data_IF_048008560596
#
_entry.id   IF_048008560596
#
_cell.length_a   1.000
_cell.length_b   1.000
_cell.length_c   1.000
_cell.angle_alpha   90.00
_cell.angle_beta   90.00
_cell.angle_gamma   90.00
#
_symmetry.space_group_name_H-M   'P 1'
#
loop_
_entity.id
_entity.type
_entity.pdbx_description
1 polymer ?
#
# COMPACT_ATOMS: atom_id res chain seq x y z
N UNK A 1 23.28 16.94 -10.76
CA UNK A 1 22.55 16.10 -9.51
C UNK A 1 21.16 15.49 -10.13
N UNK A 2 20.95 14.41 -10.55
CA UNK A 2 19.52 13.89 -10.66
C UNK A 2 18.38 13.34 -9.92
N UNK A 3 17.29 13.76 -10.29
CA UNK A 3 16.18 13.87 -9.11
C UNK A 3 15.47 12.94 -9.93
N UNK A 4 14.65 11.78 -8.63
CA UNK A 4 14.57 10.36 -9.03
C UNK A 4 13.04 10.89 -8.45
N UNK A 5 11.79 10.84 -9.36
CA UNK A 5 10.70 10.66 -8.82
C UNK A 5 9.76 8.88 -8.54
N UNK A 6 9.52 8.71 -7.27
CA UNK A 6 9.05 7.28 -7.59
C UNK A 6 7.42 7.61 -7.71
N UNK A 7 6.40 6.77 -8.20
CA UNK A 7 5.60 6.48 -7.88
C UNK A 7 4.69 5.43 -8.30
N UNK A 8 3.51 5.39 -8.07
CA UNK A 8 2.87 4.15 -8.32
C UNK A 8 2.93 3.34 -10.14
N UNK A 9 3.30 2.60 -10.43
CA UNK A 9 3.08 2.39 -12.07
C UNK A 9 2.08 2.82 -12.67
N UNK A 10 2.25 2.82 -14.28
CA UNK A 10 1.12 3.03 -15.34
C UNK A 10 -0.24 2.54 -15.38
N UNK A 11 -1.03 2.98 -15.74
CA UNK A 11 -2.53 2.53 -15.61
C UNK A 11 -3.12 3.11 -16.95
N UNK A 12 -3.92 2.16 -17.37
CA UNK A 12 -5.35 3.27 -18.22
C UNK A 12 -4.51 4.02 -19.23
N UNK A 13 -3.03 3.81 -19.94
CA UNK A 13 -2.79 4.98 -21.04
C UNK A 13 -2.00 5.91 -20.06
N UNK A 14 -2.09 6.21 -18.91
CA UNK A 14 -1.85 7.12 -18.01
C UNK A 14 -0.31 7.07 -17.21
N UNK A 15 0.29 7.97 -16.90
CA UNK A 15 1.51 7.23 -16.24
C UNK A 15 1.84 7.04 -14.63
N UNK A 16 0.16 7.01 -14.55
CA UNK A 16 0.50 6.26 -13.02
C UNK A 16 -1.26 6.09 -12.43
N UNK A 17 -1.53 5.48 -11.56
CA UNK A 17 -3.05 4.97 -11.21
C UNK A 17 -3.24 5.99 -10.08
N UNK A 18 -2.54 6.91 -9.92
CA UNK A 18 -2.99 7.82 -8.94
C UNK A 18 -2.92 8.96 -9.10
N UNK A 19 -3.81 9.77 -8.28
CA UNK A 19 -4.16 11.33 -9.03
C UNK A 19 -3.01 12.47 -8.80
N UNK A 20 -2.34 12.06 -7.44
CA UNK A 20 -0.97 13.17 -7.00
C UNK A 20 0.09 12.76 -8.02
N UNK A 21 0.13 11.19 -8.10
CA UNK A 21 1.35 10.99 -8.87
C UNK A 21 1.33 11.32 -10.22
N UNK A 22 0.27 11.18 -10.84
CA UNK A 22 -0.03 11.79 -12.48
C UNK A 22 0.61 13.51 -12.22
N UNK A 23 -0.46 14.58 -11.19
CA UNK A 23 -0.50 15.32 -11.33
C UNK A 23 0.95 15.86 -10.65
N UNK A 24 2.26 14.98 -10.20
CA UNK A 24 3.73 15.07 -10.19
C UNK A 24 4.20 15.05 -11.06
N UNK A 25 3.66 14.07 -11.88
CA UNK A 25 4.59 13.88 -13.50
C UNK A 25 4.35 15.37 -14.08
N UNK A 26 2.85 15.59 -14.49
CA UNK A 26 2.57 16.63 -15.50
C UNK A 26 3.52 18.05 -15.00
N UNK A 27 3.54 18.14 -13.41
CA UNK A 27 4.45 19.41 -12.92
C UNK A 27 6.44 19.32 -13.34
N UNK A 28 6.37 17.94 -13.08
CA UNK A 28 7.87 18.04 -13.50
C UNK A 28 8.07 18.43 -15.51
N UNK A 29 7.37 17.51 -16.13
CA UNK A 29 7.41 17.99 -17.52
C UNK A 29 7.08 19.08 -18.28
N UNK A 30 6.06 20.19 -16.94
CA UNK A 30 6.30 21.48 -17.28
C UNK A 30 7.08 22.54 -16.80
N UNK A 31 7.91 22.31 -15.41
CA UNK A 31 8.48 22.93 -14.79
C UNK A 31 10.11 23.08 -14.91
N UNK A 32 10.48 21.26 -14.80
CA UNK A 32 11.78 21.12 -15.07
C UNK A 32 12.34 20.48 -16.17
N UNK A 33 13.23 21.33 -16.79
CA UNK A 33 13.94 20.61 -18.33
C UNK A 33 14.33 19.56 -18.19
N UNK A 34 13.65 18.65 -19.07
CA UNK A 34 13.77 16.91 -18.89
C UNK A 34 15.58 16.57 -19.52
N UNK A 35 16.49 17.48 -20.27
CA UNK A 35 17.35 17.49 -20.34
C UNK A 35 18.24 18.85 -20.68
N UNK A 36 19.42 19.09 -19.61
CA UNK A 36 20.13 20.41 -19.55
C UNK A 36 21.32 20.36 -20.51
N UNK A 37 21.58 20.92 -21.80
CA UNK A 37 23.12 20.98 -22.48
C UNK A 37 24.06 21.44 -21.59
N UNK A 38 24.73 20.51 -20.96
CA UNK A 38 25.54 20.67 -19.67
C UNK A 38 27.45 21.10 -20.91
N UNK A 39 28.38 21.43 -20.40
CA UNK A 39 29.72 21.01 -20.98
C UNK A 39 30.13 19.88 -21.36
N UNK A 40 29.69 19.19 -20.71
CA UNK A 40 30.08 17.53 -20.88
C UNK A 40 28.62 16.80 -21.39
N UNK A 41 28.31 17.36 -22.11
CA UNK A 41 27.12 16.61 -22.93
C UNK A 41 25.38 16.83 -22.05
N UNK A 42 24.36 16.09 -22.94
CA UNK A 42 23.03 16.39 -22.75
C UNK A 42 22.90 15.61 -21.09
N UNK A 43 22.68 15.78 -20.16
CA UNK A 43 22.32 15.34 -18.89
C UNK A 43 20.62 15.56 -18.37
N UNK A 44 19.99 14.47 -17.75
CA UNK A 44 19.28 14.29 -17.83
C UNK A 44 18.89 15.50 -16.28
N UNK A 45 18.10 15.70 -16.20
CA UNK A 45 17.84 16.75 -14.77
C UNK A 45 16.78 15.63 -13.80
N UNK A 46 16.24 14.51 -14.27
CA UNK A 46 15.05 13.84 -13.81
C UNK A 46 14.97 12.99 -14.33
N UNK A 47 14.30 11.56 -13.82
CA UNK A 47 14.16 10.25 -14.42
C UNK A 47 12.72 9.93 -13.11
N UNK A 48 11.97 9.26 -14.09
CA UNK A 48 10.95 8.26 -13.50
C UNK A 48 10.74 6.89 -13.29
N UNK A 49 10.60 6.52 -11.52
CA UNK A 49 10.54 5.31 -11.30
C UNK A 49 9.55 4.54 -10.91
N UNK A 50 8.92 3.40 -11.54
CA UNK A 50 7.47 2.94 -11.28
C UNK A 50 7.60 2.01 -9.84
N UNK A 51 8.55 2.05 -8.90
CA UNK A 51 8.81 1.26 -7.57
C UNK A 51 7.13 0.82 -6.95
N UNK A 52 6.09 1.52 -7.15
CA UNK A 52 4.82 1.39 -6.39
C UNK A 52 4.71 0.50 -5.22
N UNK A 53 6.13 0.42 -4.33
CA UNK A 53 5.99 -0.01 -2.78
C UNK A 53 6.20 1.33 -1.90
N UNK A 54 5.17 2.03 -1.33
CA UNK A 54 5.14 3.24 -0.11
C UNK A 54 5.89 3.12 0.47
N UNK A 55 6.44 1.61 0.92
CA UNK A 55 7.35 1.90 2.28
C UNK A 55 8.77 1.65 2.29
N UNK A 56 9.22 1.70 0.56
CA UNK A 56 10.52 2.41 0.50
C UNK A 56 10.96 3.35 1.18
N UNK A 57 9.84 4.15 0.70
CA UNK A 57 9.39 5.88 1.83
C UNK A 57 9.42 5.82 2.60
N UNK A 58 9.66 6.41 3.80
CA UNK A 58 9.91 6.75 5.19
C UNK A 58 8.90 7.14 5.86
N UNK A 59 7.81 8.36 4.88
CA UNK A 59 6.56 8.50 5.00
C UNK A 59 5.57 7.21 4.32
N UNK A 60 5.74 6.21 3.91
CA UNK A 60 4.36 5.21 3.71
C UNK A 60 4.03 6.27 2.56
N UNK A 61 4.15 7.04 1.58
CA UNK A 61 3.16 7.58 0.85
C UNK A 61 4.01 8.35 -0.32
N UNK A 62 3.44 7.86 -1.75
CA UNK A 62 3.51 8.14 -2.88
C UNK A 62 2.71 9.67 -4.16
N UNK A 63 3.14 9.86 -4.33
CA UNK A 63 4.74 10.41 -4.88
C UNK A 63 5.69 11.25 -4.24
N UNK A 64 7.08 10.84 -3.96
CA UNK A 64 8.15 10.71 -3.20
C UNK A 64 9.41 11.26 -4.30
N UNK A 65 9.94 11.85 -3.84
CA UNK A 65 11.02 12.49 -4.62
C UNK A 65 12.21 11.97 -3.78
N UNK A 66 13.42 11.05 -4.56
CA UNK A 66 14.62 11.20 -3.97
C UNK A 66 15.61 12.32 -4.48
N UNK A 67 16.49 12.65 -3.85
CA UNK A 67 17.62 13.94 -4.18
C UNK A 67 18.91 13.03 -4.13
N UNK A 68 18.92 11.68 -3.90
CA UNK A 68 20.23 11.33 -3.54
C UNK A 68 20.90 11.35 -2.24
N UNK A 69 20.45 12.15 -1.03
CA UNK A 69 20.58 12.20 -0.11
C UNK A 69 19.36 12.29 1.64
N UNK A 70 17.63 12.47 0.56
CA UNK A 70 16.74 13.04 1.01
C UNK A 70 15.59 12.34 0.63
N UNK A 71 14.77 12.09 1.16
CA UNK A 71 13.65 11.33 0.64
C UNK A 71 12.28 12.66 0.64
N UNK A 72 11.32 13.33 -0.27
CA UNK A 72 9.95 14.30 0.20
C UNK A 72 9.40 13.74 -0.66
N UNK A 73 7.78 13.42 0.44
CA UNK A 73 6.66 13.18 -0.61
C UNK A 73 5.65 14.06 0.15
N UNK A 74 4.33 13.64 -1.08
CA UNK A 74 3.69 14.39 -1.10
C UNK A 74 3.55 15.51 -2.31
N UNK A 75 2.93 16.18 -2.91
CA UNK A 75 2.98 16.96 -4.03
C UNK A 75 3.21 18.44 -3.67
N UNK A 76 2.38 19.11 -2.55
CA UNK A 76 2.59 20.61 -2.45
C UNK A 76 4.14 20.62 -1.59
N UNK A 77 4.65 19.50 -0.97
CA UNK A 77 6.16 19.54 -0.06
C UNK A 77 7.44 19.74 -1.88
N UNK A 78 6.79 18.60 -2.44
CA UNK A 78 7.69 18.44 -3.63
C UNK A 78 7.68 19.95 -4.12
N UNK A 79 6.94 20.21 -4.63
CA UNK A 79 6.56 21.71 -5.11
C UNK A 79 7.31 22.48 -4.50
N UNK A 80 7.37 23.12 -3.06
CA UNK A 80 7.55 23.85 -2.22
C UNK A 80 9.35 23.40 -2.20
N UNK A 81 9.55 22.21 -2.53
CA UNK A 81 11.07 22.05 -2.53
C UNK A 81 11.96 22.65 -3.94
N UNK A 82 11.15 22.25 -4.96
CA UNK A 82 11.76 22.79 -5.62
C UNK A 82 11.87 23.71 -6.18
N UNK A 83 11.19 24.87 -6.04
CA UNK A 83 11.01 26.04 -5.98
C UNK A 83 12.34 26.66 -4.76
N UNK A 84 12.39 25.98 -4.16
CA UNK A 84 13.45 26.44 -2.91
C UNK A 84 15.19 25.81 -3.67
N UNK A 85 15.29 24.87 -4.78
CA UNK A 85 16.55 24.51 -4.85
C UNK A 85 16.76 25.09 -6.14
N UNK A 86 16.03 25.50 -6.71
CA UNK A 86 16.22 26.43 -8.13
C UNK A 86 16.52 27.94 -8.07
N UNK A 87 15.93 28.60 -6.74
CA UNK A 87 15.96 29.56 -6.73
C UNK A 87 14.55 30.10 -7.12
N UNK A 88 13.46 29.65 -7.24
CA UNK A 88 11.95 29.40 -7.99
C UNK A 88 12.18 29.37 -9.47
N UNK A 89 12.85 28.91 -10.54
CA UNK A 89 13.14 29.00 -11.46
C UNK A 89 11.92 27.58 -11.81
N UNK A 90 11.81 26.88 -11.33
CA UNK A 90 10.97 25.86 -11.42
C UNK A 90 9.86 26.03 -10.51
N UNK A 91 8.99 27.14 -10.31
CA UNK A 91 7.87 27.52 -9.35
C UNK A 91 6.91 27.86 -11.06
N UNK A 92 5.82 27.07 -10.67
CA UNK A 92 5.29 27.48 -11.94
C UNK A 92 3.62 28.87 -11.63
N UNK A 93 4.16 28.84 -9.65
CA UNK A 93 3.11 29.92 -9.56
C UNK A 93 3.90 31.05 -9.38
N UNK A 94 5.29 31.40 -9.74
CA UNK A 94 5.72 32.37 -9.36
C UNK A 94 5.09 33.67 -10.12
N UNK A 95 4.02 33.59 -11.30
CA UNK A 95 3.47 34.90 -11.93
C UNK A 95 2.52 35.03 -10.72
N UNK A 96 1.95 34.64 -10.02
CA UNK A 96 0.95 34.76 -9.26
C UNK A 96 0.93 36.01 -8.30
N UNK A 97 -0.25 36.88 -7.92
CA UNK A 97 -0.55 37.77 -7.06
C UNK A 97 -0.94 37.01 -6.07
N UNK A 98 -1.39 37.99 -5.02
CA UNK A 98 -2.24 37.20 -3.42
C UNK A 98 -3.28 36.83 -3.49
N UNK A 99 -4.02 37.41 -5.07
CA UNK A 99 -5.49 36.87 -4.94
C UNK A 99 -5.72 35.32 -5.84
N UNK A 100 -4.70 35.32 -6.93
CA UNK A 100 -4.44 34.16 -7.40
C UNK A 100 -3.90 33.10 -7.08
N UNK A 101 -2.91 33.13 -5.88
CA UNK A 101 -2.36 32.18 -5.29
C UNK A 101 -3.52 31.88 -3.70
N UNK A 102 -4.23 33.09 -3.50
CA UNK A 102 -5.64 32.34 -2.43
C UNK A 102 -6.53 31.52 -3.11
N UNK A 103 -6.64 31.93 -4.78
CA UNK A 103 -7.47 31.07 -5.78
C UNK A 103 -6.90 29.80 -5.72
N UNK A 104 -5.59 29.45 -6.02
CA UNK A 104 -4.95 28.24 -6.11
C UNK A 104 -5.02 27.28 -5.12
N UNK A 105 -4.63 27.99 -3.90
CA UNK A 105 -4.65 27.01 -2.47
C UNK A 105 -6.50 26.48 -2.66
N UNK A 106 -7.41 27.57 -2.63
CA UNK A 106 -8.64 27.20 -2.37
C UNK A 106 -8.95 25.90 -3.14
N UNK A 107 -9.24 26.27 -4.99
CA UNK A 107 -9.49 25.04 -5.88
C UNK A 107 -8.37 23.74 -5.66
N UNK A 108 -7.02 23.82 -5.40
CA UNK A 108 -6.24 22.75 -5.06
C UNK A 108 -6.97 21.90 -4.13
N UNK A 109 -7.00 22.34 -2.76
CA UNK A 109 -8.19 21.72 -1.59
C UNK A 109 -9.21 21.48 -1.65
N UNK A 110 -9.87 22.14 -3.28
CA UNK A 110 -11.29 21.60 -3.39
C UNK A 110 -11.31 20.60 -4.45
N UNK A 111 -10.30 20.43 -5.85
CA UNK A 111 -9.23 19.10 -5.88
C UNK A 111 -9.26 18.07 -5.32
N UNK A 112 -8.50 17.86 -4.39
CA UNK A 112 -8.38 17.01 -2.99
C UNK A 112 -9.34 16.63 -2.57
N UNK A 113 -10.31 17.24 -1.72
CA UNK A 113 -11.37 16.97 -0.73
C UNK A 113 -12.69 16.32 -1.47
N UNK A 114 -12.93 16.86 -3.12
CA UNK A 114 -14.53 16.65 -3.63
C UNK A 114 -13.56 15.83 -4.79
N UNK A 115 -12.40 15.60 -5.83
CA UNK A 115 -12.39 15.04 -6.66
C UNK A 115 -11.61 13.62 -6.09
N UNK A 116 -11.04 13.57 -4.66
CA UNK A 116 -10.40 12.14 -4.31
C UNK A 116 -11.93 11.26 -4.24
N UNK A 117 -12.98 11.60 -3.18
CA UNK A 117 -14.20 10.43 -2.96
C UNK A 117 -14.61 10.16 -4.46
N UNK A 118 -14.74 10.95 -5.53
CA UNK A 118 -15.40 10.36 -6.98
C UNK A 118 -14.33 9.53 -7.62
N UNK A 119 -12.99 9.54 -7.41
CA UNK A 119 -12.44 8.69 -7.90
C UNK A 119 -12.26 7.49 -6.92
N UNK A 120 -12.29 7.68 -5.94
CA UNK A 120 -12.56 6.59 -4.95
C UNK A 120 -13.88 5.39 -5.13
N UNK A 121 -14.85 6.59 -5.10
CA UNK A 121 -16.31 5.46 -5.79
C UNK A 121 -16.14 4.68 -6.98
N UNK A 122 -15.50 5.82 -8.07
CA UNK A 122 -15.86 5.12 -9.55
C UNK A 122 -14.64 3.89 -9.53
N UNK A 123 -13.03 3.52 -8.99
CA UNK A 123 -12.15 2.68 -9.15
C UNK A 123 -12.12 1.76 -8.43
N UNK A 124 -12.75 1.90 -6.83
CA UNK A 124 -12.31 0.89 -5.87
C UNK A 124 -13.73 0.33 -5.38
N UNK A 125 -14.48 2.17 -4.62
CA UNK A 125 -15.80 1.05 -4.19
C UNK A 125 -16.84 0.32 -5.07
N UNK A 126 -16.87 1.34 -6.00
CA UNK A 126 -17.71 -0.24 -7.35
C UNK A 126 -16.88 -1.41 -7.34
N UNK A 127 -18.21 -2.70 -7.27
CA UNK A 127 -17.25 -3.80 -7.48
C UNK A 127 -16.43 -4.36 -8.92
N UNK A 128 -17.57 -3.66 -9.66
CA UNK A 128 -17.70 -4.30 -11.24
C UNK A 128 -16.66 -3.61 -11.68
N UNK A 129 -16.12 -2.23 -11.45
CA UNK A 129 -14.90 -1.51 -11.50
C UNK A 129 -13.83 -1.97 -11.23
N UNK A 130 -13.61 -2.39 -10.18
CA UNK A 130 -12.58 -2.71 -9.04
C UNK A 130 -12.12 -4.14 -9.38
N UNK A 131 -13.17 -5.18 -9.57
CA UNK A 131 -12.71 -6.25 -10.44
C UNK A 131 -12.62 -6.57 -11.65
N UNK A 132 -12.93 -5.92 -12.51
CA UNK A 132 -12.85 -5.84 -14.06
C UNK A 132 -11.57 -4.79 -14.50
N UNK A 133 -11.09 -4.01 -14.18
CA UNK A 133 -10.48 -3.11 -14.13
C UNK A 133 -9.23 -2.49 -13.30
N UNK A 134 -9.85 -1.94 -12.13
CA UNK A 134 -8.67 -1.45 -11.32
C UNK A 134 -7.51 -2.45 -10.40
N UNK A 135 -8.19 -3.60 -10.31
CA UNK A 135 -7.38 -5.08 -10.02
C UNK A 135 -6.22 -4.97 -10.34
N UNK A 136 -6.72 -5.94 -11.86
CA UNK A 136 -6.30 -5.94 -12.79
C UNK A 136 -5.12 -4.75 -13.45
N UNK A 137 -5.46 -4.04 -13.37
CA UNK A 137 -4.60 -2.93 -13.51
C UNK A 137 -3.36 -2.48 -12.50
N UNK A 138 -3.84 -2.40 -11.21
CA UNK A 138 -2.47 -3.17 -10.06
C UNK A 138 -1.83 -4.31 -10.31
N UNK A 139 -2.16 -5.59 -10.79
CA UNK A 139 -1.87 -6.84 -11.01
C UNK A 139 -0.62 -6.65 -12.26
N UNK A 140 -1.16 -5.74 -13.01
CA UNK A 140 -0.02 -5.44 -14.10
C UNK A 140 1.61 -5.22 -13.82
N UNK A 141 1.46 -4.18 -13.08
CA UNK A 141 2.60 -3.14 -12.29
C UNK A 141 3.20 -3.45 -10.86
N UNK A 142 2.00 -4.67 -9.84
CA UNK A 142 2.69 -4.97 -9.02
C UNK A 142 3.30 -6.29 -9.00
N UNK A 143 4.81 -6.50 -8.34
CA UNK A 143 5.02 -7.92 -8.17
C UNK A 143 4.66 -8.24 -7.12
N UNK A 144 4.68 -10.05 -7.04
CA UNK A 144 4.54 -10.93 -6.35
C UNK A 144 5.38 -10.60 -5.13
N UNK A 145 5.23 -10.45 -3.63
CA UNK A 145 3.50 -10.86 -2.68
C UNK A 145 2.69 -9.49 -2.78
N UNK A 146 3.29 -7.96 -3.40
CA UNK A 146 2.36 -7.07 -2.85
C UNK A 146 1.28 -6.73 -4.12
N UNK A 147 0.92 -7.69 -5.10
CA UNK A 147 0.28 -7.73 -5.83
C UNK A 147 -1.14 -8.30 -4.80
N UNK A 148 -1.32 -9.24 -3.86
CA UNK A 148 -1.89 -9.65 -3.10
C UNK A 148 -2.33 -9.09 -1.82
N UNK A 149 -1.51 -8.20 -0.98
CA UNK A 149 -1.64 -7.06 0.17
C UNK A 149 -2.36 -6.27 -0.35
N UNK A 150 -1.47 -4.93 -1.40
CA UNK A 150 -1.67 -3.80 -1.64
C UNK A 150 -2.80 -3.29 -2.21
N UNK A 151 -3.69 -3.67 -3.17
CA UNK A 151 -4.79 -3.41 -3.41
C UNK A 151 -6.42 -3.46 -2.72
N UNK A 152 -5.88 -4.99 -1.75
CA UNK A 152 -7.25 -5.03 -1.00
C UNK A 152 -6.88 -3.89 0.13
N UNK A 153 -5.79 -3.39 0.97
CA UNK A 153 -5.67 -2.54 1.71
C UNK A 153 -5.96 -0.77 1.26
N UNK A 154 -5.89 -0.90 -0.20
CA UNK A 154 -6.40 0.65 -1.06
C UNK A 154 -7.69 0.59 -0.96
N UNK A 155 -8.21 -0.45 -1.62
CA UNK A 155 -9.66 -0.59 -1.23
C UNK A 155 -10.53 0.00 -0.75
N UNK A 156 -9.58 -0.69 0.63
CA UNK A 156 -10.21 -0.48 2.40
C UNK A 156 -10.10 0.48 2.59
N UNK A 157 -9.31 1.32 2.23
CA UNK A 157 -8.40 2.71 2.92
C UNK A 157 -9.96 3.95 1.77
N UNK A 158 -9.81 3.21 0.44
CA UNK A 158 -11.04 4.27 -0.38
C UNK A 158 -12.36 4.35 0.13
N UNK A 159 -12.96 2.95 0.47
CA UNK A 159 -14.37 2.80 1.31
C UNK A 159 -14.29 3.48 2.30
N UNK A 160 -13.40 3.16 3.28
CA UNK A 160 -13.34 4.14 4.17
C UNK A 160 -13.39 5.64 4.16
N UNK A 161 -13.16 5.62 3.26
CA UNK A 161 -13.14 7.53 2.90
C UNK A 161 -14.56 7.96 2.47
N UNK A 162 -15.16 7.01 1.80
CA UNK A 162 -16.13 7.55 1.20
C UNK A 162 -17.36 7.13 2.10
N UNK A 163 -16.88 6.14 3.28
CA UNK A 163 -18.44 5.90 3.92
C UNK A 163 -19.46 6.57 4.42
N UNK A 164 -19.14 7.97 4.51
CA UNK A 164 -19.78 9.21 5.23
C UNK A 164 -20.68 9.40 3.85
N UNK A 165 -20.65 9.08 2.81
CA UNK A 165 -21.69 9.38 1.55
C UNK A 165 -22.89 8.18 1.55
N UNK A 166 -22.54 7.53 2.22
CA UNK A 166 -24.09 6.12 2.36
C UNK A 166 -23.76 5.50 1.16
N UNK A 167 -23.48 5.60 0.17
CA UNK A 167 -23.53 4.66 -1.19
C UNK A 167 -23.04 3.36 -1.14
N UNK A 168 -22.81 2.55 -0.24
CA UNK A 168 -22.60 1.26 0.22
C UNK A 168 -22.99 0.45 -1.24
N UNK A 169 -24.10 0.74 -1.51
CA UNK A 169 -24.67 -0.28 -2.25
C UNK A 169 -24.11 -0.06 -3.67
N UNK A 170 -23.14 0.66 -4.23
CA UNK A 170 -22.25 0.69 -5.27
C UNK A 170 -21.58 -0.87 -5.09
N UNK A 171 -21.25 -1.26 -3.96
CA UNK A 171 -20.61 -2.75 -3.80
C UNK A 171 -21.36 -3.60 -3.39
N UNK A 172 -21.40 -4.40 -4.96
CA UNK A 172 -22.72 -5.38 -5.41
C UNK A 172 -21.77 -6.59 -3.92
N UNK A 173 -20.88 -6.83 -3.95
CA UNK A 173 -20.03 -7.60 -2.85
C UNK A 173 -20.44 -7.54 -1.33
N UNK A 174 -20.86 -6.39 -0.70
CA UNK A 174 -20.92 -6.01 0.75
C UNK A 174 -22.53 -6.62 0.58
N UNK A 175 -22.90 -6.00 -0.73
CA UNK A 175 -24.79 -6.16 -0.18
C UNK A 175 -25.27 -8.20 -0.64
N UNK A 176 -23.88 -8.48 -0.84
CA UNK A 176 -23.85 -10.16 -1.33
C UNK A 176 -24.00 -10.63 0.20
N UNK A 177 -22.76 -10.05 0.69
CA UNK A 177 -22.34 -10.80 1.92
C UNK A 177 -23.74 -10.02 3.30
N UNK A 178 -24.20 -8.90 3.29
CA UNK A 178 -25.23 -8.37 4.07
C UNK A 178 -26.21 -9.77 3.79
N UNK A 179 -26.64 -10.14 2.78
CA UNK A 179 -27.63 -11.01 2.38
C UNK A 179 -27.30 -12.63 2.74
N UNK A 180 -26.25 -12.87 2.87
CA UNK A 180 -25.81 -13.87 3.13
C UNK A 180 -25.73 -13.98 4.40
N UNK A 181 -24.99 -13.09 5.74
CA UNK A 181 -25.43 -12.52 7.17
C UNK A 181 -26.97 -12.81 7.60
N UNK A 182 -28.05 -12.03 6.83
CA UNK A 182 -29.21 -12.27 7.11
C UNK A 182 -29.72 -13.53 6.46
N UNK A 183 -29.68 -14.41 6.07
CA UNK A 183 -29.19 -15.99 5.51
C UNK A 183 -29.26 -16.81 6.59
N UNK A 184 -28.19 -16.27 7.35
CA UNK A 184 -27.10 -17.59 8.59
C UNK A 184 -28.03 -17.03 9.69
N UNK A 185 -28.38 -15.73 10.10
CA UNK A 185 -29.06 -15.38 11.42
C UNK A 185 -29.87 -15.77 12.08
N UNK A 186 -29.68 -16.85 12.72
CA UNK A 186 -31.65 -18.15 13.38
C UNK A 186 -32.21 -16.71 14.17
N UNK A 187 -32.09 -15.87 13.98
CA UNK A 187 -33.56 -14.96 15.04
C UNK A 187 -33.94 -14.58 13.16
N UNK A 188 -33.62 -14.19 11.88
CA UNK A 188 -34.10 -13.72 11.05
C UNK A 188 -35.50 -14.84 11.03
N UNK A 189 -36.50 -14.87 10.99
CA UNK A 189 -37.69 -15.58 10.77
C UNK A 189 -38.36 -16.13 9.67
N UNK A 190 -37.48 -15.34 8.52
CA UNK A 190 -37.44 -15.55 6.95
C UNK A 190 -36.43 -17.15 6.63
N UNK A 191 -35.76 -17.65 7.68
CA UNK A 191 -35.03 -18.47 7.89
C UNK A 191 -36.04 -20.11 8.02
N UNK A 192 -36.85 -19.41 8.90
CA UNK A 192 -37.66 -20.75 9.44
C UNK A 192 -39.32 -21.11 8.56
N UNK A 193 -39.26 -19.87 7.59
CA UNK A 193 -40.23 -20.16 6.74
C UNK A 193 -39.86 -21.36 5.03
N UNK A 194 -40.49 -22.33 5.00
CA UNK A 194 -40.43 -23.23 4.09
C UNK A 194 -40.38 -22.16 2.82
N UNK A 195 -39.61 -22.34 1.51
CA UNK A 195 -39.76 -21.53 0.20
C UNK A 195 -41.23 -21.62 -0.75
N UNK A 196 -42.02 -22.76 -0.57
CA UNK A 196 -43.08 -22.88 -1.05
C UNK A 196 -44.31 -21.71 -0.51
N UNK A 197 -44.12 -21.38 0.88
CA UNK A 197 -45.20 -20.64 1.57
C UNK A 197 -45.10 -18.85 1.26
N UNK A 198 -43.85 -18.48 0.85
CA UNK A 198 -43.28 -17.32 0.46
C UNK A 198 -44.18 -16.59 -0.48
N UNK A 199 -45.41 -16.79 -0.69
CA UNK A 199 -46.45 -16.05 -1.63
C UNK A 199 -46.28 -14.41 -1.57
N UNK A 200 -45.12 -13.73 -1.42
CA UNK A 200 -45.06 -12.72 -1.89
C UNK A 200 -43.42 -12.68 -2.93
N UNK A 201 -43.50 -11.75 -3.74
CA UNK A 201 -42.53 -11.12 -4.44
C UNK A 201 -41.90 -10.42 -3.96
N UNK A 202 -40.90 -11.26 -3.12
CA UNK A 202 -39.47 -10.48 -2.70
C UNK A 202 -39.20 -9.58 -3.70
N UNK A 203 -38.96 -8.07 -3.19
CA UNK A 203 -38.38 -7.45 -4.66
C UNK A 203 -37.06 -8.47 -5.06
N UNK A 204 -37.33 -8.71 -6.29
CA UNK A 204 -35.96 -9.34 -6.23
C UNK A 204 -34.44 -8.74 -6.58
N UNK A 205 -33.55 -9.02 -6.33
CA UNK A 205 -32.46 -8.67 -5.92
C UNK A 205 -31.55 -7.63 -7.05
N UNK A 206 -32.49 -8.36 -8.39
CA UNK A 206 -32.67 -6.94 -9.83
C UNK A 206 -33.76 -5.88 -9.21
N UNK A 207 -34.88 -5.93 -9.02
CA UNK A 207 -35.85 -5.04 -8.60
C UNK A 207 -35.49 -4.09 -7.23
N UNK A 208 -34.39 -4.44 -6.83
CA UNK A 208 -33.72 -3.89 -5.34
C UNK A 208 -32.54 -2.95 -6.17
N UNK A 209 -31.90 -3.34 -6.64
CA UNK A 209 -30.85 -3.05 -7.36
C UNK A 209 -30.74 -2.11 -8.65
N UNK A 210 -32.25 -2.20 -9.59
CA UNK A 210 -33.05 -1.51 -10.08
C UNK A 210 -33.82 -0.06 -9.66
N UNK A 211 -33.94 0.17 -7.94
CA UNK A 211 -34.61 1.14 -7.46
C UNK A 211 -33.18 2.13 -6.99
N UNK A 212 -32.29 1.16 -6.28
CA UNK A 212 -31.15 1.79 -5.53
C UNK A 212 -30.10 2.13 -6.40
N UNK A 213 -29.83 1.51 -7.81
CA UNK A 213 -28.62 1.94 -8.86
C UNK A 213 -29.24 3.43 -9.04
N UNK A 214 -30.70 3.44 -9.99
CA UNK A 214 -31.10 4.40 -10.36
C UNK A 214 -31.32 5.83 -9.09
N UNK A 215 -30.82 5.72 -7.97
CA UNK A 215 -31.30 6.51 -6.85
C UNK A 215 -29.76 7.09 -6.46
N UNK A 216 -29.04 6.34 -6.55
CA UNK A 216 -27.28 6.57 -6.63
C UNK A 216 -26.75 6.83 -7.78
N UNK A 217 -27.48 6.63 -9.05
CA UNK A 217 -26.76 7.08 -10.26
C UNK A 217 -27.67 8.81 -10.10
N UNK A 218 -28.94 8.86 -9.89
CA UNK A 218 -28.40 10.67 -10.06
C UNK A 218 -27.99 10.94 -8.79
N UNK A 219 -27.66 10.91 -7.28
CA UNK A 219 -26.51 10.81 -6.27
C UNK A 219 -25.51 11.58 -6.78
N UNK A 220 -24.71 10.48 -7.81
CA UNK A 220 -23.55 10.18 -8.27
C UNK A 220 -23.33 11.56 -9.43
N UNK A 221 -24.20 11.58 -10.51
CA UNK A 221 -24.12 12.52 -11.53
C UNK A 221 -24.30 13.66 -10.46
N UNK A 222 -25.48 14.24 -9.47
CA UNK A 222 -25.60 15.29 -8.45
C UNK A 222 -24.13 15.61 -8.07
N UNK A 223 -23.14 14.55 -7.82
CA UNK A 223 -22.00 14.91 -7.11
C UNK A 223 -21.20 15.45 -8.48
N UNK A 224 -21.07 14.65 -9.56
CA UNK A 224 -20.04 15.14 -10.10
C UNK A 224 -20.16 16.23 -10.99
N UNK A 225 -21.66 16.64 -11.16
CA UNK A 225 -22.13 18.26 -11.61
C UNK A 225 -21.70 19.22 -10.66
N UNK A 226 -21.94 19.16 -9.33
CA UNK A 226 -21.26 19.68 -8.58
C UNK A 226 -19.56 19.99 -8.19
N UNK A 227 -19.01 18.92 -8.60
CA UNK A 227 -17.76 18.64 -8.73
C UNK A 227 -17.16 19.47 -10.02
N UNK A 228 -17.73 19.19 -11.47
CA UNK A 228 -17.40 20.16 -12.22
C UNK A 228 -17.76 21.35 -12.57
N UNK A 229 -19.03 21.87 -12.46
CA UNK A 229 -19.44 22.76 -12.64
C UNK A 229 -18.65 24.43 -12.05
N UNK A 230 -18.18 24.12 -10.82
CA UNK A 230 -16.87 25.10 -10.59
C UNK A 230 -15.57 25.56 -11.28
N UNK A 231 -15.39 23.95 -11.55
CA UNK A 231 -14.23 23.95 -12.91
C UNK A 231 -14.37 24.36 -14.24
N UNK A 232 -15.39 24.20 -14.51
CA UNK A 232 -15.96 25.04 -16.04
C UNK A 232 -15.94 26.31 -15.88
N UNK A 233 -17.06 26.76 -14.67
CA UNK A 233 -16.93 28.54 -14.58
C UNK A 233 -15.82 28.63 -14.28
N UNK A 234 -14.21 28.35 -13.83
CA UNK A 234 -13.44 28.67 -13.41
C UNK A 234 -12.48 28.66 -14.52
N UNK A 235 -12.45 27.63 -15.88
CA UNK A 235 -11.75 27.43 -16.86
C UNK A 235 -12.46 28.71 -17.52
N UNK A 236 -14.04 28.83 -17.78
CA UNK A 236 -14.73 30.06 -18.84
C UNK A 236 -14.14 29.70 -19.84
N UNK A 237 -13.40 31.04 -20.56
CA UNK A 237 -12.70 31.15 -21.74
C UNK A 237 -10.74 31.04 -21.36
N UNK A 238 -10.75 30.81 -21.29
CA UNK A 238 -9.00 30.84 -21.03
C UNK A 238 -8.40 29.74 -20.93
N UNK A 239 -6.97 29.91 -21.54
CA UNK A 239 -6.22 28.62 -21.98
C UNK A 239 -6.04 27.89 -20.57
N UNK A 240 -6.04 27.70 -19.25
CA UNK A 240 -6.09 27.38 -18.27
C UNK A 240 -7.08 27.30 -17.46
N UNK A 241 -6.98 27.22 -15.71
CA UNK A 241 -7.89 27.59 -14.58
C UNK A 241 -7.73 28.87 -14.26
N UNK A 242 -6.41 29.31 -14.03
CA UNK A 242 -6.43 31.01 -13.33
C UNK A 242 -5.71 31.71 -14.28
N UNK A 243 -4.84 30.84 -15.92
CA UNK A 243 -4.58 31.89 -16.45
C UNK A 243 -5.02 31.60 -17.83
N UNK A 244 -4.65 32.51 -19.26
CA UNK A 244 -5.30 32.47 -20.42
C UNK A 244 -3.87 31.54 -21.34
N UNK A 245 -2.26 31.91 -20.64
CA UNK A 245 -1.09 31.42 -21.32
C UNK A 245 -0.48 30.63 -20.50
N UNK A 246 -0.43 30.62 -19.57
CA UNK A 246 1.06 30.10 -18.13
C UNK A 246 0.13 28.92 -17.18
N UNK A 247 0.38 27.94 -17.97
CA UNK A 247 0.08 26.19 -16.70
C UNK A 247 0.49 27.24 -15.03
N UNK A 248 -0.18 26.36 -14.19
CA UNK A 248 0.25 26.46 -13.11
C UNK A 248 -0.10 25.31 -12.20
N UNK A 249 0.49 25.23 -11.22
CA UNK A 249 0.55 24.23 -10.10
C UNK A 249 -0.88 23.02 -9.98
N UNK A 250 -1.87 24.23 -10.00
CA UNK A 250 -3.33 24.24 -9.85
C UNK A 250 -3.97 22.92 -11.26
N UNK A 251 -3.36 23.39 -12.62
CA UNK A 251 -3.47 22.93 -13.70
C UNK A 251 -3.13 21.47 -13.73
N UNK A 252 -1.45 21.06 -13.32
CA UNK A 252 -1.14 19.53 -12.93
C UNK A 252 -1.90 19.07 -11.85
N UNK A 253 -2.76 19.35 -11.07
CA UNK A 253 -3.43 18.85 -10.00
C UNK A 253 -4.77 18.78 -10.46
N UNK A 254 -5.58 19.25 -11.29
CA UNK A 254 -6.50 19.55 -11.99
C UNK A 254 -6.59 18.59 -13.64
N UNK A 255 -5.48 18.30 -13.58
CA UNK A 255 -5.60 17.16 -14.82
C UNK A 255 -5.09 15.34 -14.15
N UNK A 256 -4.43 15.79 -12.90
CA UNK A 256 -4.16 14.00 -12.57
C UNK A 256 -5.52 13.80 -11.82
N UNK A 257 -6.23 15.09 -11.05
CA UNK A 257 -7.81 14.14 -11.17
C UNK A 257 -8.95 14.07 -11.90
N UNK A 258 -8.81 14.84 -12.85
CA UNK A 258 -9.65 15.01 -14.07
C UNK A 258 -9.14 13.79 -14.87
N UNK A 259 -7.76 13.03 -15.50
CA UNK A 259 -7.57 12.37 -16.11
C UNK A 259 -8.15 10.91 -16.00
N UNK A 260 -7.98 10.64 -14.77
CA UNK A 260 -8.74 9.72 -13.77
C UNK A 260 -9.60 9.39 -14.04
N UNK A 261 -10.51 10.16 -13.75
CA UNK A 261 -11.69 10.53 -14.40
C UNK A 261 -12.63 10.36 -15.98
N UNK A 262 -11.59 10.73 -16.20
CA UNK A 262 -11.91 10.55 -18.00
C UNK A 262 -11.12 9.18 -19.01
N UNK A 263 -10.18 8.96 -18.73
CA UNK A 263 -9.23 8.05 -19.48
C UNK A 263 -9.69 6.77 -18.86
N UNK A 264 -10.11 5.69 -17.66
CA UNK A 264 -10.05 4.99 -17.65
C UNK A 264 -11.25 4.01 -18.71
N UNK A 265 -11.53 2.96 -19.01
CA UNK A 265 -12.11 2.28 -19.72
C UNK A 265 -13.30 1.41 -18.62
N UNK A 266 -13.93 2.01 -17.95
CA UNK A 266 -14.25 1.28 -16.89
C UNK A 266 -15.94 0.49 -17.23
N UNK A 267 -16.33 -0.65 -16.78
CA UNK A 267 -17.53 -1.46 -17.18
C UNK A 267 -19.03 -0.50 -16.79
N UNK A 268 -18.09 0.32 -15.80
CA UNK A 268 -19.62 1.62 -15.91
C UNK A 268 -19.23 3.00 -15.30
N UNK A 269 -19.65 3.73 -16.46
CA UNK A 269 -17.96 4.61 -16.98
C UNK A 269 -18.96 5.79 -16.00
N UNK A 270 -19.90 5.97 -15.12
CA UNK A 270 -20.92 7.30 -14.56
C UNK A 270 -20.17 8.87 -14.28
N UNK A 271 -18.87 8.13 -14.18
CA UNK A 271 -18.04 9.59 -13.86
C UNK A 271 -17.79 10.77 -15.10
N UNK A 272 -16.80 9.53 -16.09
CA UNK A 272 -16.47 10.14 -17.23
C UNK A 272 -17.56 10.87 -18.09
N UNK A 273 -19.17 10.19 -18.20
CA UNK A 273 -19.84 10.19 -19.01
C UNK A 273 -20.97 11.45 -18.37
N UNK A 274 -20.60 11.80 -17.06
CA UNK A 274 -21.30 13.10 -16.18
C UNK A 274 -20.56 14.11 -16.48
N UNK A 275 -18.71 14.32 -16.36
CA UNK A 275 -17.85 15.01 -16.68
C UNK A 275 -18.17 15.39 -18.03
N UNK A 276 -18.37 14.62 -18.87
CA UNK A 276 -18.46 15.03 -20.50
C UNK A 276 -19.94 15.44 -20.91
N UNK A 277 -20.53 15.36 -19.94
CA UNK A 277 -22.44 15.91 -20.62
C UNK A 277 -21.97 16.86 -19.84
N UNK A 278 -21.64 17.40 -18.22
CA UNK A 278 -21.99 18.69 -17.55
C UNK A 278 -20.32 19.67 -17.96
N UNK A 279 -19.19 19.49 -18.65
CA UNK A 279 -18.19 20.04 -18.56
C UNK A 279 -17.37 19.94 -20.26
N UNK A 280 -18.17 19.83 -21.22
CA UNK A 280 -16.88 19.37 -22.59
C UNK A 280 -16.12 20.40 -22.58
N UNK A 281 -15.93 21.64 -21.85
CA UNK A 281 -14.99 22.78 -22.63
C UNK A 281 -13.22 21.97 -21.19
N UNK A 282 -14.10 21.18 -20.16
CA UNK A 282 -12.82 20.55 -19.08
C UNK A 282 -12.52 19.37 -19.85
N UNK A 283 -13.37 18.80 -20.56
CA UNK A 283 -12.62 17.33 -21.48
C UNK A 283 -11.41 17.85 -22.36
N UNK A 284 -11.91 18.83 -23.32
CA UNK A 284 -11.26 19.14 -24.47
C UNK A 284 -9.99 20.34 -23.92
N UNK A 285 -9.80 21.03 -22.48
CA UNK A 285 -8.78 21.07 -21.73
C UNK A 285 -7.77 19.88 -20.98
N UNK A 286 -8.75 18.92 -20.70
CA UNK A 286 -7.66 17.63 -19.94
C UNK A 286 -6.91 16.95 -20.96
N UNK A 287 -7.82 16.54 -22.74
CA UNK A 287 -6.96 16.34 -23.73
C UNK A 287 -5.82 17.11 -23.91
N UNK A 288 -6.15 18.46 -24.11
CA UNK A 288 -4.93 19.11 -24.51
C UNK A 288 -3.49 19.14 -23.30
N UNK A 289 -3.97 19.57 -22.54
CA UNK A 289 -2.90 19.47 -21.04
C UNK A 289 -2.40 18.22 -21.30
N UNK A 290 -3.15 17.10 -21.61
CA UNK A 290 -2.07 15.44 -21.40
C UNK A 290 -1.70 15.60 -22.50
N UNK A 291 -1.64 15.70 -23.80
CA UNK A 291 -0.78 15.73 -24.96
C UNK A 291 0.57 16.63 -24.87
N UNK A 292 0.00 17.69 -24.06
CA UNK A 292 1.11 18.42 -23.70
C UNK A 292 2.66 18.02 -23.05
N UNK A 293 1.91 17.21 -21.79
CA UNK A 293 2.68 17.15 -20.93
C UNK A 293 3.25 15.55 -21.15
N UNK A 294 2.43 14.25 -21.66
CA UNK A 294 2.54 12.67 -21.32
C UNK A 294 2.84 12.71 -23.00
N UNK A 295 2.27 13.31 -24.04
CA UNK A 295 2.37 12.84 -25.45
C UNK A 295 0.87 12.54 -25.91
N UNK A 296 0.62 11.74 -27.05
CA UNK A 296 -0.27 11.34 -27.83
C UNK A 296 -0.55 9.90 -27.82
N UNK A 297 0.81 9.44 -27.75
CA UNK A 297 1.02 7.97 -27.45
C UNK A 297 0.18 7.81 -25.75
N UNK A 298 -0.54 6.49 -25.63
CA UNK A 298 -0.85 6.24 -24.72
C UNK A 298 0.15 5.61 -23.37
N UNK A 299 0.85 5.94 -22.08
CA UNK A 299 1.16 5.19 -21.35
C UNK A 299 0.74 3.57 -21.15
N UNK A 300 1.84 2.95 -22.07
CA UNK A 300 1.92 1.33 -20.87
C UNK A 300 3.30 1.41 -20.25
N UNK A 301 2.65 0.16 -19.51
CA UNK A 301 3.64 -0.55 -18.34
C UNK A 301 4.97 -1.08 -19.26
N UNK A 302 4.84 -1.61 -20.40
CA UNK A 302 6.11 -1.87 -21.14
C UNK A 302 6.81 -1.17 -20.81
N UNK A 303 6.57 0.51 -21.26
CA UNK A 303 7.51 1.75 -21.32
C UNK A 303 8.02 2.16 -20.02
N UNK A 304 7.34 1.34 -18.52
CA UNK A 304 7.90 2.02 -17.45
C UNK A 304 8.97 0.67 -17.11
N UNK A 305 8.85 -0.39 -17.51
CA UNK A 305 9.76 -1.66 -16.93
C UNK A 305 10.67 -2.18 -18.02
N UNK A 306 11.02 -1.70 -19.15
CA UNK A 306 11.75 -1.39 -20.18
C UNK A 306 12.35 -0.57 -20.91
N UNK A 307 13.88 -1.27 -20.40
CA UNK A 307 15.24 -0.50 -21.03
C UNK A 307 15.30 -0.55 -22.22
N UNK A 308 14.15 -1.19 -23.25
CA UNK A 308 14.30 -1.47 -24.91
C UNK A 308 14.06 0.43 -25.31
N UNK A 309 15.79 0.87 -25.87
CA UNK A 309 15.73 1.99 -27.04
C UNK A 309 14.61 2.06 -28.00
N UNK A 310 13.53 1.50 -28.27
CA UNK A 310 12.91 1.61 -29.47
C UNK A 310 11.55 2.14 -29.32
N UNK A 311 10.81 2.15 -27.64
CA UNK A 311 9.84 2.89 -27.48
C UNK A 311 9.56 4.34 -27.37
N UNK A 312 8.90 5.14 -28.08
CA UNK A 312 9.33 6.87 -27.70
C UNK A 312 8.56 7.05 -26.69
N UNK A 313 8.56 7.01 -25.83
CA UNK A 313 7.83 7.82 -24.63
C UNK A 313 8.52 8.68 -24.60
N UNK A 314 7.36 9.77 -24.12
CA UNK A 314 7.78 10.95 -23.97
C UNK A 314 8.60 11.22 -22.50
N UNK A 315 8.76 10.67 -21.42
CA UNK A 315 9.09 10.32 -19.99
C UNK A 315 10.00 10.17 -20.08
N UNK A 316 10.70 10.54 -19.24
CA UNK A 316 12.39 9.40 -18.36
C UNK A 316 12.41 8.38 -17.77
N UNK A 317 11.96 7.51 -18.35
CA UNK A 317 11.32 6.29 -17.52
C UNK A 317 12.43 5.61 -17.26
N UNK A 318 12.90 4.80 -16.01
CA UNK A 318 14.28 3.91 -15.47
C UNK A 318 13.31 3.02 -14.89
N UNK A 319 14.03 1.77 -15.18
CA UNK A 319 13.15 0.48 -14.76
C UNK A 319 13.78 0.43 -13.15
N UNK A 320 12.61 -0.16 -12.32
CA UNK A 320 12.71 -0.47 -10.83
C UNK A 320 13.99 -1.03 -10.55
N UNK A 321 15.11 -0.48 -9.81
CA UNK A 321 15.77 -1.97 -9.25
C UNK A 321 14.83 -2.74 -8.61
N UNK A 322 15.31 -3.95 -8.79
CA UNK A 322 14.58 -5.40 -8.67
C UNK A 322 14.63 -5.58 -7.15
N UNK A 323 13.46 -5.40 -6.06
CA UNK A 323 13.49 -5.69 -4.95
C UNK A 323 14.09 -7.07 -4.52
N UNK A 324 15.18 -7.11 -3.73
CA UNK A 324 16.24 -8.49 -2.96
C UNK A 324 14.68 -9.36 -2.84
N UNK A 325 14.87 -10.60 -3.01
CA UNK A 325 13.97 -11.84 -2.30
C UNK A 325 13.81 -11.90 -0.32
N UNK A 326 14.64 -11.34 -0.50
CA UNK A 326 14.78 -11.25 1.54
C UNK A 326 14.10 -9.84 1.51
N UNK A 327 14.02 -8.53 1.05
CA UNK A 327 13.24 -7.21 1.44
C UNK A 327 11.44 -7.85 0.66
N UNK A 328 11.43 -8.92 -0.04
CA UNK A 328 10.58 -9.42 -0.20
C UNK A 328 10.15 -10.21 0.66
N UNK A 329 10.68 -10.66 0.97
CA UNK A 329 10.09 -11.58 2.31
C UNK A 329 9.21 -11.21 3.24
N UNK A 330 10.35 -10.17 3.67
CA UNK A 330 9.76 -8.81 4.50
C UNK A 330 8.67 -7.53 4.94
N UNK A 331 8.41 -7.86 3.36
CA UNK A 331 7.12 -7.15 3.07
C UNK A 331 5.85 -8.08 2.59
N UNK A 332 5.54 -9.54 2.86
CA UNK A 332 4.60 -10.34 3.11
C UNK A 332 4.48 -10.52 4.60
N UNK A 333 5.48 -10.56 5.59
CA UNK A 333 5.89 -10.29 7.21
C UNK A 333 4.79 -9.69 7.59
N UNK A 334 5.23 -8.38 6.65
CA UNK A 334 4.73 -6.77 6.99
C UNK A 334 3.63 -6.99 6.81
N UNK A 335 2.83 -7.49 5.65
CA UNK A 335 1.66 -6.89 5.28
C UNK A 335 0.80 -8.01 6.13
N UNK A 336 1.33 -9.49 6.50
CA UNK A 336 0.93 -9.92 7.87
C UNK A 336 0.35 -9.65 8.66
N UNK A 337 1.82 -8.93 8.98
CA UNK A 337 1.56 -8.29 10.65
C UNK A 337 0.84 -6.99 10.18
N UNK A 338 0.48 -6.38 9.57
CA UNK A 338 -0.63 -5.63 9.68
C UNK A 338 -2.25 -5.85 9.46
N UNK A 339 -2.62 -6.71 8.64
CA UNK A 339 -4.13 -7.60 9.16
C UNK A 339 -3.80 -8.44 10.79
N UNK A 340 -2.75 -8.04 11.67
CA UNK A 340 -3.13 -8.17 13.19
C UNK A 340 -3.50 -7.15 14.24
N UNK A 341 -4.87 -6.92 14.38
CA UNK A 341 -5.00 -5.76 14.71
C UNK A 341 -4.34 -5.18 15.87
N UNK A 342 -3.57 -5.52 16.34
CA UNK A 342 -2.98 -5.07 17.90
C UNK A 342 -1.37 -4.55 17.30
N UNK A 343 -1.39 -5.20 16.15
CA UNK A 343 0.34 -5.35 15.58
C UNK A 343 0.43 -3.80 14.73
N UNK A 344 -1.52 -3.69 14.11
CA UNK A 344 -1.30 -2.67 12.95
C UNK A 344 -1.30 -1.37 13.92
N UNK A 345 -2.06 -1.42 14.94
CA UNK A 345 -2.28 -0.24 16.25
C UNK A 345 -0.73 -0.29 16.37
N UNK A 346 -0.20 -0.84 17.17
CA UNK A 346 1.29 -1.17 17.43
C UNK A 346 2.40 0.26 16.65
N UNK A 347 2.21 -0.48 15.26
CA UNK A 347 3.31 0.02 14.03
C UNK A 347 2.62 1.18 13.12
N UNK A 348 1.49 1.70 13.50
CA UNK A 348 0.60 2.72 13.15
C UNK A 348 1.41 4.14 13.90
N UNK A 349 1.22 3.54 15.30
CA UNK A 349 2.25 4.61 16.32
C UNK A 349 3.60 4.67 16.40
N UNK A 350 3.85 3.97 15.83
CA UNK A 350 5.64 3.84 15.42
C UNK A 350 5.91 4.74 14.30
N UNK A 351 4.92 4.37 13.28
CA UNK A 351 4.92 5.21 12.04
C UNK A 351 4.93 6.74 12.36
N UNK A 352 3.83 7.05 12.95
CA UNK A 352 3.57 8.36 13.67
C UNK A 352 4.56 8.98 14.31
N UNK A 353 4.96 8.35 15.09
CA UNK A 353 6.39 8.72 15.88
C UNK A 353 7.49 9.25 14.56
N UNK A 354 8.00 8.86 13.73
CA UNK A 354 9.31 8.71 13.02
C UNK A 354 8.69 10.43 11.97
N UNK A 355 7.39 10.10 11.46
CA UNK A 355 6.58 10.99 10.81
C UNK A 355 6.95 12.64 11.80
N UNK A 356 6.21 12.45 13.03
CA UNK A 356 6.80 13.50 13.74
C UNK A 356 8.36 14.37 14.09
N UNK A 357 9.16 13.06 14.35
CA UNK A 357 10.52 13.41 14.38
C UNK A 357 11.04 13.85 13.38
N UNK A 358 10.37 13.44 11.71
CA UNK A 358 10.62 14.09 10.54
C UNK A 358 10.46 15.59 10.43
N UNK A 359 8.96 15.53 11.02
CA UNK A 359 7.97 16.86 10.63
C UNK A 359 8.71 18.18 11.62
N UNK A 360 9.63 19.03 11.02
CA UNK A 360 10.07 20.27 11.82
C UNK A 360 8.92 21.39 11.38
N UNK A 361 7.53 21.11 11.77
CA UNK A 361 6.38 21.64 11.73
C UNK A 361 6.18 23.17 12.67
N UNK A 362 5.72 23.43 12.85
CA UNK A 362 4.83 24.40 13.91
C UNK A 362 4.18 23.90 15.01
N UNK A 363 4.37 25.16 16.23
CA UNK A 363 4.38 24.20 17.46
C UNK A 363 2.61 23.65 17.86
N UNK A 364 1.73 24.27 16.87
CA UNK A 364 1.08 23.81 16.92
C UNK A 364 0.49 21.83 16.60
N UNK A 365 1.13 21.91 15.14
CA UNK A 365 1.16 20.84 14.22
C UNK A 365 1.80 19.41 15.32
N UNK A 366 2.78 20.14 16.67
CA UNK A 366 3.49 19.24 17.72
C UNK A 366 2.26 18.90 18.34
N UNK A 367 1.33 20.12 19.00
CA UNK A 367 0.51 19.29 19.79
C UNK A 367 -0.84 18.31 19.62
N UNK A 368 -1.05 18.91 17.90
CA UNK A 368 -1.88 17.82 17.58
C UNK A 368 -1.65 16.52 17.62
N UNK A 369 -0.14 16.78 17.36
CA UNK A 369 0.41 15.22 16.90
C UNK A 369 0.69 14.07 18.00
N UNK A 370 1.08 15.13 19.41
CA UNK A 370 0.77 14.53 20.68
C UNK A 370 -0.48 14.14 21.20
N UNK A 371 -1.60 15.34 20.92
CA UNK A 371 -2.52 14.68 21.32
C UNK A 371 -3.43 13.00 20.55
N UNK A 372 -3.02 13.37 18.93
CA UNK A 372 -3.02 12.04 18.19
C UNK A 372 -2.62 10.83 19.06
N UNK A 373 -0.94 10.63 19.13
CA UNK A 373 -0.32 9.76 19.80
C UNK A 373 -0.79 9.08 20.67
N UNK A 374 -1.45 10.38 21.83
CA UNK A 374 -1.72 10.13 23.41
C UNK A 374 -2.98 9.23 23.50
N UNK A 375 -4.02 9.52 22.76
CA UNK A 375 -4.96 8.83 22.20
C UNK A 375 -5.04 7.12 21.02
N UNK A 376 -4.07 7.30 20.70
CA UNK A 376 -3.72 5.67 19.75
C UNK A 376 -2.84 5.50 21.11
N UNK A 377 -2.01 5.77 21.67
CA UNK A 377 -1.69 4.45 23.00
C UNK A 377 -2.71 4.65 24.15
N UNK A 378 -3.69 5.10 24.34
CA UNK A 378 -4.81 4.63 25.51
C UNK A 378 -5.73 3.31 24.26
N UNK A 379 -5.98 3.88 23.46
CA UNK A 379 -6.55 2.60 22.14
C UNK A 379 -6.10 1.24 22.14
N UNK A 380 -4.10 1.34 22.24
CA UNK A 380 -3.68 0.57 22.36
C UNK A 380 -3.41 -0.49 23.44
N UNK A 381 -3.56 0.51 24.72
CA UNK A 381 -3.72 -0.15 26.12
C UNK A 381 -4.71 -1.21 25.83
N UNK A 382 -6.32 -0.34 25.89
CA UNK A 382 -7.85 -0.86 25.70
C UNK A 382 -7.24 -2.64 24.91
N UNK A 383 -6.92 -2.45 23.72
CA UNK A 383 -6.92 -3.60 23.05
C UNK A 383 -5.98 -4.87 23.52
N UNK A 384 -5.42 -4.20 23.82
CA UNK A 384 -4.22 -5.35 24.76
C UNK A 384 -5.30 -5.98 25.92
N UNK A 385 -5.45 -4.58 26.78
CA UNK A 385 -6.43 -5.70 27.87
C UNK A 385 -7.56 -6.32 27.50
N UNK A 386 -7.94 -6.10 26.65
CA UNK A 386 -9.55 -6.90 25.79
C UNK A 386 -8.81 -8.47 26.15
N UNK A 387 -7.80 -8.38 25.04
CA UNK A 387 -7.21 -9.60 24.41
C UNK A 387 -6.83 -10.24 25.82
N UNK A 388 -5.96 -9.68 26.90
CA UNK A 388 -5.42 -10.72 28.06
C UNK A 388 -7.22 -11.02 28.52
N UNK A 389 -7.97 -10.52 28.75
CA UNK A 389 -8.99 -10.73 29.56
C UNK A 389 -9.66 -11.77 28.64
N UNK A 390 -9.69 -11.33 27.31
CA UNK A 390 -10.03 -13.27 26.44
C UNK A 390 -9.33 -14.06 26.70
N UNK A 391 -8.12 -14.14 26.36
CA UNK A 391 -7.32 -15.25 26.97
C UNK A 391 -7.64 -16.09 28.50
N UNK A 392 -7.71 -14.82 29.14
CA UNK A 392 -7.89 -15.59 31.01
C UNK A 392 -9.27 -16.03 30.96
N UNK A 393 -10.24 -15.48 30.21
CA UNK A 393 -11.46 -16.17 29.79
C UNK A 393 -11.50 -17.17 29.51
N UNK A 394 -10.23 -17.81 28.07
CA UNK A 394 -10.87 -18.96 27.62
C UNK A 394 -9.82 -19.97 28.18
N UNK A 395 -8.71 -19.61 28.76
CA UNK A 395 -7.96 -20.53 29.97
C UNK A 395 -8.66 -20.91 30.72
N UNK A 396 -9.63 -19.96 31.55
CA UNK A 396 -10.54 -20.14 32.84
C UNK A 396 -11.38 -21.36 32.10
N UNK A 397 -12.22 -21.58 31.23
CA UNK A 397 -12.90 -21.58 30.60
C UNK A 397 -12.70 -23.36 29.74
N UNK A 398 -11.30 -23.87 29.44
CA UNK A 398 -10.78 -25.00 29.14
C UNK A 398 -10.18 -25.65 30.80
N UNK A 399 -9.92 -25.38 31.65
CA UNK A 399 -9.99 -25.47 32.60
C UNK A 399 -10.85 -26.28 33.95
N UNK A 400 -12.08 -24.76 32.89
CA UNK A 400 -13.66 -25.51 33.90
C UNK A 400 -13.66 -26.81 33.22
N UNK A 401 -13.64 -26.71 31.29
CA UNK A 401 -14.28 -27.62 30.85
C UNK A 401 -13.75 -28.99 30.79
N UNK A 402 -12.63 -29.14 31.83
CA UNK A 402 -12.05 -30.15 32.12
C UNK A 402 -11.04 -30.92 31.19
N UNK A 403 -11.13 -30.34 29.46
CA UNK A 403 -10.13 -30.71 28.63
C UNK A 403 -9.17 -31.11 28.00
N UNK A 404 -8.43 -31.86 29.13
CA UNK A 404 -7.17 -32.09 29.74
C UNK A 404 -7.97 -33.27 31.26
N UNK A 405 -7.79 -34.31 30.67
CA UNK A 405 -7.75 -35.68 31.34
C UNK A 405 -5.88 -35.57 31.66
N UNK A 406 -5.51 -35.19 32.89
CA UNK A 406 -4.38 -35.78 32.96
C UNK A 406 -4.56 -37.42 33.68
N UNK A 407 -4.11 -37.78 32.56
CA UNK A 407 -4.01 -39.25 33.48
C UNK A 407 -2.71 -39.38 34.50
N UNK A 408 -3.46 -38.99 35.72
CA UNK A 408 -2.33 -39.20 36.83
C UNK A 408 -2.87 -40.48 37.56
N UNK A 409 -2.05 -41.73 37.10
CA UNK A 409 -1.81 -42.77 38.30
C UNK A 409 -2.45 -42.71 39.38
N UNK A 410 -3.24 -43.28 40.02
CA UNK A 410 -3.37 -43.05 41.59
C UNK A 410 -3.71 -44.87 42.11
N UNK A 411 -2.81 -45.28 42.21
CA UNK A 411 -3.02 -46.88 43.06
C UNK A 411 -3.99 -47.04 44.16
N UNK A 412 -4.74 -48.00 43.73
CA UNK A 412 -6.46 -48.75 44.68
C UNK A 412 -5.55 -50.07 45.08
N UNK A 413 -5.57 -50.84 45.80
CA UNK A 413 -5.12 -52.16 46.55
C UNK A 413 -6.03 -53.00 46.56
N UNK A 414 -6.06 -54.24 47.08
CA UNK A 414 -7.02 -55.15 47.25
C UNK A 414 -6.97 -56.49 46.68
N UNK A 415 -6.71 -57.31 46.32
CA UNK A 415 -6.79 -58.38 47.89
C UNK A 415 -6.05 -59.61 47.29
N UNK A 416 -5.36 -60.42 48.93
CA UNK A 416 -5.06 -61.80 48.70
C UNK A 416 -3.71 -62.73 48.49
N UNK A 417 -2.84 -62.97 49.83
CA UNK A 417 -2.50 -64.42 49.47
C UNK A 417 -1.77 -64.91 49.59
N UNK A 418 -0.63 -65.69 50.36
CA UNK A 418 0.27 -66.95 50.01
C UNK A 418 1.07 -67.41 49.10
N UNK A 419 2.11 -67.60 49.39
CA UNK A 419 3.42 -67.88 50.02
C UNK A 419 4.81 -67.99 49.55
N UNK A 420 5.64 -67.26 50.25
CA UNK A 420 6.72 -67.71 50.86
C UNK A 420 8.26 -67.92 50.61
N UNK A 421 9.21 -68.31 51.15
CA UNK A 421 10.32 -68.22 51.43
C UNK A 421 11.58 -67.03 50.78
N UNK A 422 12.52 -66.93 51.98
CA UNK A 422 13.28 -65.98 52.32
C UNK A 422 14.47 -67.12 51.62
N UNK A 423 16.05 -65.90 51.26
CA UNK A 423 16.94 -66.51 51.49
C UNK A 423 18.10 -64.99 50.92
N UNK A 424 18.47 -64.55 51.46
CA UNK A 424 20.14 -64.79 51.75
C UNK A 424 20.91 -64.46 50.46
N UNK A 425 22.23 -64.06 50.47
CA UNK A 425 22.75 -62.62 50.96
C UNK A 425 23.92 -61.99 50.64
N UNK A 426 24.24 -60.88 51.14
CA UNK A 426 25.27 -59.55 50.83
C UNK A 426 27.03 -60.49 49.83
N UNK A 427 27.03 -59.34 49.00
CA UNK A 427 28.58 -58.80 48.96
C UNK A 427 29.63 -59.60 48.25
N UNK A 428 30.66 -59.22 46.95
CA UNK A 428 31.79 -58.43 47.46
C UNK A 428 32.19 -57.48 46.38
N UNK A 429 32.87 -56.58 46.44
CA UNK A 429 33.72 -55.87 45.28
C UNK A 429 34.59 -56.20 44.71
N UNK A 430 35.39 -55.62 43.64
CA UNK A 430 36.52 -56.04 42.56
C UNK A 430 36.63 -55.00 41.30
N UNK A 431 37.35 -54.14 41.71
CA UNK A 431 38.60 -53.27 40.74
C UNK A 431 38.53 -53.53 39.38
N UNK A 432 38.63 -52.03 38.86
CA UNK A 432 39.44 -51.57 37.80
C UNK A 432 39.81 -51.94 36.85
N UNK A 433 40.39 -51.47 35.67
CA UNK A 433 41.05 -51.07 34.20
C UNK A 433 40.56 -51.83 33.20
N UNK A 434 41.68 -50.77 32.17
CA UNK A 434 41.27 -50.61 30.89
C UNK A 434 41.91 -52.08 30.24
N UNK A 435 41.47 -52.14 28.98
CA UNK A 435 42.13 -52.24 27.76
C UNK A 435 40.90 -52.52 26.42
N UNK A 436 41.89 -52.13 25.32
CA UNK A 436 41.22 -51.59 23.87
C UNK A 436 41.51 -53.61 23.57
N UNK A 437 41.01 -54.15 22.36
CA UNK A 437 41.26 -54.41 21.39
C UNK A 437 40.04 -54.72 20.16
N UNK A 438 40.26 -54.60 18.98
CA UNK A 438 39.66 -55.21 17.66
C UNK A 438 39.53 -56.36 17.72
N UNK A 439 38.77 -56.79 16.44
CA UNK A 439 39.36 -57.73 15.29
C UNK A 439 38.55 -57.15 14.14
N UNK A 440 39.41 -56.94 12.91
CA UNK A 440 39.67 -57.43 11.30
C UNK A 440 37.88 -57.93 10.75
N UNK A 441 38.31 -57.36 9.32
CA UNK A 441 38.63 -57.33 8.22
C UNK A 441 38.19 -58.02 6.83
N UNK A 442 38.34 -57.58 5.63
CA UNK A 442 39.42 -57.05 4.93
C UNK A 442 38.92 -57.71 3.41
N UNK A 443 39.59 -56.39 2.57
CA UNK A 443 39.37 -56.60 0.72
C UNK A 443 39.94 -55.13 0.61
N UNK A 444 41.49 -54.57 0.12
CA UNK A 444 42.47 -55.26 -0.37
C UNK A 444 42.60 -54.69 -1.94
N UNK A 445 44.15 -53.96 -2.09
CA UNK A 445 44.32 -52.77 -2.63
C UNK A 445 45.46 -54.11 -3.80
N UNK A 446 46.07 -53.22 -4.49
CA UNK A 446 46.68 -51.61 -4.94
C UNK A 446 46.94 -51.42 -6.66
N UNK A 447 47.26 -50.93 -6.98
CA UNK A 447 48.95 -49.46 -6.34
C UNK A 447 49.27 -48.34 -7.17
N UNK A 448 49.96 -47.51 -6.69
CA UNK A 448 50.97 -46.38 -7.40
C UNK A 448 50.48 -45.37 -7.62
N UNK A 449 50.98 -44.44 -8.36
CA UNK A 449 52.52 -43.53 -7.64
C UNK A 449 52.45 -42.18 -7.49
N UNK A 450 53.21 -41.73 -6.47
CA UNK A 450 53.26 -40.42 -6.90
C UNK A 450 55.01 -39.66 -7.23
N UNK A 451 55.07 -38.76 -7.21
CA UNK A 451 55.22 -37.40 -6.31
C UNK A 451 55.64 -36.19 -6.35
N UNK A 452 55.66 -35.11 -5.48
CA UNK A 452 56.20 -33.98 -5.20
C UNK A 452 56.12 -32.51 -5.99
N UNK A 453 56.67 -31.40 -4.99
CA UNK A 453 57.00 -30.09 -5.34
C UNK A 453 55.95 -29.19 -4.51
N UNK A 454 56.05 -29.00 -3.27
CA UNK A 454 56.73 -27.61 -2.46
C UNK A 454 57.00 -26.10 -3.30
N UNK A 455 56.25 -25.09 -2.83
CA UNK A 455 56.53 -24.61 -1.50
C UNK A 455 56.18 -23.37 -0.95
N UNK A 456 56.05 -23.19 0.04
CA UNK A 456 56.09 -21.86 1.32
C UNK A 456 54.96 -21.01 1.12
N UNK A 457 54.66 -20.26 2.63
CA UNK A 457 54.19 -18.97 2.83
C UNK A 457 55.56 -18.53 3.97
N UNK A 458 55.57 -17.45 4.10
CA UNK A 458 54.46 -17.20 5.21
C UNK A 458 53.89 -15.25 5.00
N UNK A 459 53.60 -14.72 5.87
CA UNK A 459 53.02 -13.97 7.42
C UNK A 459 51.77 -13.47 7.70
N UNK A 460 51.78 -13.37 9.06
CA UNK A 460 50.90 -11.90 9.76
C UNK A 460 51.88 -11.39 10.43
N UNK A 461 51.63 -10.25 10.86
CA UNK A 461 50.38 -10.19 12.21
C UNK A 461 49.24 -8.59 11.80
N UNK A 462 48.04 -8.78 12.66
CA UNK A 462 47.31 -9.27 13.89
C UNK A 462 47.80 -7.80 15.36
N UNK A 463 46.60 -7.20 15.29
CA UNK A 463 45.94 -6.26 16.16
C UNK A 463 45.08 -4.94 15.68
N UNK A 464 43.50 -4.59 16.28
CA UNK A 464 43.88 -4.86 17.69
C UNK A 464 42.03 -4.98 17.70
N UNK A 465 41.18 -5.66 19.19
CA UNK A 465 39.97 -5.63 18.94
C UNK A 465 39.65 -4.69 20.32
N UNK A 466 38.53 -3.98 20.84
CA UNK A 466 38.19 -3.56 21.71
C UNK A 466 37.03 -2.38 22.29
N UNK A 467 36.32 -2.65 22.82
CA UNK A 467 35.37 -1.51 23.65
C UNK A 467 33.96 -1.11 22.93
N UNK A 468 33.00 -1.23 22.79
CA UNK A 468 32.44 -1.02 23.89
C UNK A 468 31.43 0.49 23.66
N UNK A 469 30.03 0.04 24.31
CA UNK A 469 29.17 1.43 24.82
C UNK A 469 29.12 2.41 25.37
N UNK A 470 28.35 3.26 25.20
CA UNK A 470 28.21 4.70 26.31
C UNK A 470 27.82 6.03 25.50
N UNK A 471 26.67 5.72 26.46
CA UNK A 471 25.62 7.17 25.93
C UNK A 471 25.20 7.31 24.44
#
# INVERSE_FOLDING_TARGET
>A
MVFELHIWGPAFGLPSIDPQCISMVAYFALAVPMKLRGSDGEQEQWVLVADSDPGMVPTNELPALWTGTRWISRFRNIVAYLSQYSDGEWDLDRWMGQKEKADCIAFSSFLESQGQPLIDLSLYVSSDNYNNATSQAYASFLQWPSQWITPPQIRKLAKKRTEYLGLTSLDVDVMVEEQRHQARDPSSLASKIPKSLIRKRQATVSDILNRSSKQNQIRLEGMASAFVAPLEELLGRKGYLLSSEIPSSQDCLALGYLSLALVPNLPNPWLRDAVTEHGPQLVAYVARLRSRCFGDVPVEVSMAFSESVGVASSLPWRAPELVSLGAMGKRALEGIADSIPIVQQIRANARLQRAGEQAQGPCEEKEIAAKVATMQRRELYTSIATVLAGLGMFVGYVLYTGFFQAEQAAEEEEDADEEGEEEEDEEVEGEEEKKADYPKSKLQNPAQEEPAGDTQKPMSPLGEAGSMLGI
#
